data_IF_466496415351
#
_entry.id   IF_466496415351
#
_cell.length_a   1.000
_cell.length_b   1.000
_cell.length_c   1.000
_cell.angle_alpha   90.00
_cell.angle_beta   90.00
_cell.angle_gamma   90.00
#
_symmetry.space_group_name_H-M   'P 1'
#
loop_
_entity.id
_entity.type
_entity.pdbx_description
1 polymer ?
#
# COMPACT_ATOMS: atom_id res chain seq x y z
N UNK A 1 18.20 -0.13 2.64
CA UNK A 1 16.52 0.51 2.04
C UNK A 1 15.68 -1.10 1.86
N UNK A 2 16.39 -1.93 1.42
CA UNK A 2 15.77 -3.48 1.06
C UNK A 2 15.22 -4.25 2.41
N UNK A 3 15.74 -3.67 3.74
CA UNK A 3 15.34 -4.33 5.07
C UNK A 3 13.61 -3.83 5.90
N UNK A 4 13.47 -2.87 5.32
CA UNK A 4 12.44 -1.90 5.27
C UNK A 4 11.02 -1.87 4.63
N UNK A 5 10.07 -1.84 5.41
CA UNK A 5 8.87 -1.40 3.88
C UNK A 5 8.80 -0.23 3.66
N UNK A 6 8.15 0.01 2.76
CA UNK A 6 8.29 1.49 2.00
C UNK A 6 7.40 2.82 3.26
N UNK A 7 6.63 2.22 3.94
CA UNK A 7 5.92 2.86 5.35
C UNK A 7 6.49 2.65 6.45
N UNK A 8 7.86 3.48 6.32
CA UNK A 8 8.86 3.56 7.76
C UNK A 8 9.34 4.87 8.35
N UNK A 9 9.07 5.00 9.63
CA UNK A 9 9.75 6.33 10.26
C UNK A 9 10.99 7.16 9.77
N UNK A 10 12.07 6.00 9.72
CA UNK A 10 13.22 6.34 9.42
C UNK A 10 13.70 6.27 8.15
N UNK A 11 12.52 6.73 6.85
CA UNK A 11 13.07 7.06 5.36
C UNK A 11 13.07 7.95 5.48
N UNK A 12 14.00 9.03 4.63
CA UNK A 12 13.90 10.13 4.50
C UNK A 12 12.74 11.29 4.16
N UNK A 13 12.99 12.66 5.05
CA UNK A 13 11.44 13.51 4.44
C UNK A 13 11.22 13.34 3.03
N UNK A 14 11.83 13.12 1.78
CA UNK A 14 11.60 13.19 0.53
C UNK A 14 10.84 12.26 -0.08
N UNK A 15 10.99 11.26 0.67
CA UNK A 15 9.99 9.58 0.48
C UNK A 15 8.41 10.44 1.05
N UNK A 16 8.69 10.96 2.47
CA UNK A 16 7.36 11.57 3.53
C UNK A 16 6.59 12.42 1.84
N UNK A 17 7.34 13.27 1.51
CA UNK A 17 6.38 14.64 0.68
C UNK A 17 6.62 13.76 -0.84
N UNK A 18 6.91 12.65 -1.18
CA UNK A 18 6.60 12.17 -2.57
C UNK A 18 5.10 11.19 -2.22
N UNK A 19 4.85 10.71 -1.24
CA UNK A 19 3.52 10.40 -1.11
C UNK A 19 2.54 11.52 -0.60
N UNK A 20 2.79 12.80 0.27
CA UNK A 20 1.85 13.71 0.16
C UNK A 20 1.63 14.68 -1.31
N UNK A 21 2.45 15.02 -2.07
CA UNK A 21 2.68 15.74 -3.01
C UNK A 21 1.57 14.68 -4.35
N UNK A 22 2.20 13.63 -4.42
CA UNK A 22 1.30 12.82 -5.11
C UNK A 22 -0.46 12.15 -5.06
N UNK A 23 -0.51 12.57 -3.41
CA UNK A 23 -1.70 12.09 -2.76
C UNK A 23 -3.00 13.53 -3.16
N UNK A 24 -2.30 14.46 -3.40
CA UNK A 24 -3.00 16.25 -3.47
C UNK A 24 -2.51 16.18 -4.72
N UNK A 25 -2.17 15.52 -6.12
CA UNK A 25 -1.88 16.00 -6.81
C UNK A 25 -3.49 15.29 -7.46
N UNK A 26 -3.30 13.48 -7.17
CA UNK A 26 -4.24 12.78 -7.22
C UNK A 26 -5.74 13.44 -6.67
N UNK A 27 -5.79 14.03 -5.72
CA UNK A 27 -6.96 14.90 -5.06
C UNK A 27 -7.38 15.83 -6.32
N UNK A 28 -6.75 16.57 -6.84
CA UNK A 28 -7.19 17.51 -8.06
C UNK A 28 -7.65 16.95 -9.15
N UNK A 29 -6.37 15.75 -9.53
CA UNK A 29 -7.53 15.09 -10.91
C UNK A 29 -8.47 14.06 -10.49
N UNK A 30 -9.34 13.29 -9.34
CA UNK A 30 -10.12 13.23 -8.90
C UNK A 30 -10.96 13.81 -9.40
N UNK A 31 -11.25 15.86 -8.61
CA UNK A 31 -12.13 16.68 -8.76
C UNK A 31 -12.81 16.62 -10.09
N UNK A 32 -11.78 16.65 -11.06
CA UNK A 32 -12.12 16.65 -12.74
C UNK A 32 -12.64 15.36 -13.27
N UNK A 33 -12.44 14.33 -12.88
CA UNK A 33 -12.95 13.03 -12.76
C UNK A 33 -14.64 12.76 -12.57
N UNK A 34 -15.37 12.45 -14.06
CA UNK A 34 -17.09 12.45 -13.92
C UNK A 34 -16.73 11.38 -12.64
N UNK A 35 -17.64 11.65 -11.46
CA UNK A 35 -18.00 10.43 -10.91
C UNK A 35 -17.25 10.41 -9.14
N UNK A 36 -16.18 11.50 -9.64
CA UNK A 36 -15.34 11.37 -8.60
C UNK A 36 -15.36 12.64 -7.72
N UNK A 37 -15.54 13.36 -8.16
CA UNK A 37 -15.94 14.64 -6.75
C UNK A 37 -15.84 14.59 -5.85
N UNK A 38 -16.61 13.90 -5.47
CA UNK A 38 -17.17 13.18 -4.05
C UNK A 38 -15.81 12.71 -3.16
N UNK A 39 -15.02 11.99 -3.80
CA UNK A 39 -13.83 11.28 -3.48
C UNK A 39 -12.67 12.29 -3.20
N UNK A 40 -12.55 13.31 -4.57
CA UNK A 40 -10.87 14.31 -4.43
C UNK A 40 -11.27 15.27 -2.69
N UNK A 41 -12.56 15.65 -2.54
CA UNK A 41 -12.37 16.02 -0.94
C UNK A 41 -11.58 15.17 -0.02
N UNK A 42 -12.53 13.99 0.20
CA UNK A 42 -12.27 13.00 1.08
C UNK A 42 -10.33 12.74 0.55
N UNK A 43 -9.74 12.19 -0.04
CA UNK A 43 -8.46 12.50 -0.77
C UNK A 43 -7.86 13.58 -0.48
N UNK A 44 -8.16 14.93 -0.61
CA UNK A 44 -7.57 16.06 0.04
C UNK A 44 -7.47 16.27 1.54
N UNK A 45 -8.53 15.82 2.14
CA UNK A 45 -8.40 15.87 3.64
C UNK A 45 -7.33 14.62 4.44
N UNK A 46 -7.20 13.64 3.71
CA UNK A 46 -6.29 12.69 4.20
C UNK A 46 -4.67 13.18 3.66
N UNK A 47 -4.45 13.78 2.44
CA UNK A 47 -3.42 13.98 1.76
C UNK A 47 -1.85 13.98 2.34
N UNK A 48 -2.09 15.22 3.75
CA UNK A 48 -1.13 15.55 4.22
C UNK A 48 -0.66 14.56 5.21
N UNK A 49 -1.23 13.49 5.61
CA UNK A 49 -0.95 12.54 7.10
C UNK A 49 -0.86 11.26 6.43
N UNK A 50 -1.12 11.05 4.92
CA UNK A 50 -1.04 9.60 3.92
C UNK A 50 -0.44 9.15 4.61
N UNK A 51 1.27 9.65 4.84
CA UNK A 51 2.60 8.81 4.77
C UNK A 51 2.91 8.34 6.78
N UNK A 52 1.78 9.23 7.59
CA UNK A 52 1.66 8.48 8.36
C UNK A 52 0.83 7.64 8.79
N UNK A 53 -0.02 7.66 8.17
CA UNK A 53 -1.02 6.62 8.54
C UNK A 53 -0.66 5.58 7.53
N UNK A 54 -0.13 5.35 6.47
CA UNK A 54 0.49 4.17 6.28
C UNK A 54 1.79 3.49 6.89
N UNK A 55 1.78 4.17 7.81
CA UNK A 55 3.27 3.98 8.53
C UNK A 55 2.27 3.20 9.65
N UNK A 56 1.19 3.43 10.17
CA UNK A 56 0.13 3.22 11.35
C UNK A 56 -0.69 1.81 10.68
N UNK A 57 -0.85 1.76 9.44
CA UNK A 57 -1.45 0.69 8.88
C UNK A 57 -0.65 -0.68 8.81
N UNK A 58 0.64 -0.09 8.92
CA UNK A 58 1.53 -1.15 8.44
C UNK A 58 2.36 -1.43 9.67
N UNK A 59 2.49 -0.81 10.68
CA UNK A 59 3.18 -1.64 11.92
C UNK A 59 2.53 -2.86 12.56
N UNK A 60 2.98 -3.47 13.07
CA UNK A 60 2.76 -5.17 13.46
C UNK A 60 1.93 -4.64 15.01
N UNK A 61 1.18 -5.50 15.26
CA UNK A 61 0.48 -5.30 16.83
C UNK A 61 0.37 -6.69 17.10
N UNK A 62 0.81 -7.30 18.27
CA UNK A 62 0.85 -8.98 18.85
C UNK A 62 -0.53 -8.81 18.76
N UNK A 63 -1.25 -7.65 19.60
CA UNK A 63 -2.97 -7.84 20.17
C UNK A 63 -4.05 -8.51 19.48
N UNK A 64 -3.29 -8.00 17.67
CA UNK A 64 -4.27 -7.98 16.43
C UNK A 64 -4.16 -9.44 15.24
N UNK A 65 -4.84 -9.11 14.33
CA UNK A 65 -4.27 -10.24 13.32
C UNK A 65 -3.70 -9.38 12.10
N UNK A 66 -2.52 -9.74 12.25
CA UNK A 66 -1.53 -9.27 10.94
C UNK A 66 -1.55 -9.72 9.79
N UNK A 67 -1.60 -9.41 9.02
CA UNK A 67 -1.65 -10.15 7.67
C UNK A 67 -0.64 -9.68 6.71
N UNK A 68 0.21 -10.34 6.21
CA UNK A 68 0.67 -10.00 5.26
C UNK A 68 0.49 -10.25 3.95
N UNK A 69 0.24 -9.08 3.31
CA UNK A 69 -0.07 -8.69 1.77
C UNK A 69 0.54 -8.13 0.91
N UNK A 70 0.75 -8.77 -0.57
CA UNK A 70 1.79 -9.08 -1.28
C UNK A 70 1.92 -7.04 -2.20
N UNK A 71 1.10 -6.29 -1.64
CA UNK A 71 1.60 -5.00 -1.96
C UNK A 71 1.34 -4.61 -3.93
N UNK A 72 1.77 -5.15 -4.56
CA UNK A 72 2.00 -5.17 -5.83
C UNK A 72 1.66 -6.51 -6.32
N UNK A 73 0.78 -7.23 -6.39
CA UNK A 73 0.13 -8.79 -6.93
C UNK A 73 0.15 -9.19 -8.46
N UNK A 74 1.22 -9.00 -9.43
CA UNK A 74 1.35 -8.93 -10.79
C UNK A 74 1.76 -9.73 -11.20
N UNK A 75 1.77 -10.52 -12.26
CA UNK A 75 2.96 -11.92 -12.65
C UNK A 75 4.15 -11.86 -12.77
N UNK A 76 4.32 -10.36 -12.98
CA UNK A 76 5.95 -10.02 -13.46
C UNK A 76 6.72 -9.99 -12.14
N UNK A 77 5.63 -10.26 -10.65
CA UNK A 77 6.89 -10.36 -9.70
C UNK A 77 6.74 -12.01 -9.08
N UNK A 78 5.98 -12.74 -9.76
CA UNK A 78 5.98 -14.31 -9.35
C UNK A 78 7.65 -14.80 -10.17
N UNK A 79 8.05 -15.18 -9.79
CA UNK A 79 9.26 -16.90 -10.28
C UNK A 79 8.76 -17.80 -10.28
N UNK A 80 8.93 -18.21 -11.65
CA UNK A 80 8.24 -19.92 -11.50
C UNK A 80 9.64 -20.66 -11.59
N UNK A 81 9.47 -21.85 -10.71
CA UNK A 81 10.49 -23.06 -11.28
C UNK A 81 9.62 -23.74 -12.51
N UNK A 82 10.45 -24.31 -13.04
CA UNK A 82 10.10 -24.96 -14.13
C UNK A 82 10.40 -26.96 -13.95
N UNK A 83 9.91 -27.26 -14.81
CA UNK A 83 10.47 -28.98 -14.66
C UNK A 83 11.28 -28.88 -15.68
N UNK A 84 11.87 -30.21 -16.76
CA UNK A 84 12.52 -30.27 -17.48
C UNK A 84 11.98 -30.21 -19.19
N UNK A 85 10.43 -30.35 -18.81
CA UNK A 85 9.70 -30.14 -19.82
C UNK A 85 9.09 -28.87 -20.38
N UNK A 86 9.40 -27.98 -19.94
CA UNK A 86 9.23 -26.42 -19.46
C UNK A 86 7.89 -25.91 -18.86
N UNK A 87 7.28 -26.57 -18.02
CA UNK A 87 5.96 -26.69 -17.50
C UNK A 87 6.26 -26.16 -15.81
N UNK A 88 5.56 -25.15 -15.03
CA UNK A 88 5.83 -24.43 -13.93
C UNK A 88 5.12 -25.75 -13.20
N UNK A 89 5.77 -25.26 -11.92
CA UNK A 89 5.76 -26.61 -11.12
C UNK A 89 6.06 -26.09 -9.67
N UNK A 90 6.47 -24.93 -9.82
CA UNK A 90 6.18 -24.19 -7.79
C UNK A 90 6.90 -22.62 -8.59
N UNK A 91 6.13 -21.91 -7.34
CA UNK A 91 6.04 -19.90 -7.71
C UNK A 91 6.38 -19.83 -6.42
N UNK A 92 7.58 -18.50 -6.37
CA UNK A 92 7.83 -17.86 -5.49
C UNK A 92 7.39 -16.10 -5.89
N UNK A 93 6.36 -15.48 -4.91
CA UNK A 93 5.91 -13.84 -5.09
C UNK A 93 6.83 -13.48 -4.31
N UNK A 94 7.58 -12.18 -5.21
CA UNK A 94 8.98 -11.32 -4.89
C UNK A 94 8.44 -10.56 -4.54
N UNK A 95 7.24 -9.30 -4.97
CA UNK A 95 6.89 -7.97 -4.52
C UNK A 95 6.75 -7.72 -2.98
N UNK A 96 7.12 -6.43 -2.94
CA UNK A 96 6.67 -5.60 -1.72
C UNK A 96 5.47 -5.94 -0.41
N UNK A 97 6.49 -6.89 0.52
CA UNK A 97 5.10 -7.72 1.69
C UNK A 97 5.04 -6.21 2.38
N UNK A 98 3.58 -5.73 2.85
CA UNK A 98 2.97 -4.92 3.82
C UNK A 98 2.40 -5.73 4.52
N UNK A 99 2.59 -5.08 5.66
CA UNK A 99 1.75 -5.66 6.37
C UNK A 99 0.86 -4.89 6.91
N UNK A 100 -0.63 -5.48 7.00
CA UNK A 100 -2.02 -4.87 7.16
C UNK A 100 -2.16 -5.19 8.52
N UNK A 101 -2.43 -4.01 9.64
CA UNK A 101 -3.45 -4.58 10.40
C UNK A 101 -4.78 -4.71 10.07
N UNK A 102 -5.45 -6.07 10.27
CA UNK A 102 -6.81 -6.01 9.53
C UNK A 102 -7.70 -5.66 11.67
N UNK A 103 -7.80 -3.96 11.40
CA UNK A 103 -8.94 -4.05 12.04
C UNK A 103 -10.03 -4.63 11.59
N UNK A 104 -10.91 -5.24 11.94
CA UNK A 104 -11.94 -5.02 10.68
C UNK A 104 -12.76 -3.89 11.24
N UNK A 105 -12.91 -3.50 9.87
CA UNK A 105 -13.25 -2.08 9.68
C UNK A 105 -15.22 -2.24 9.65
N UNK A 106 -15.67 -2.63 10.69
CA UNK A 106 -16.94 -2.10 10.88
C UNK A 106 -17.75 -1.64 11.65
N UNK A 107 -16.55 -0.91 11.92
CA UNK A 107 -16.91 0.08 12.87
C UNK A 107 -16.18 2.24 12.32
N UNK A 108 -17.41 2.89 11.78
CA UNK A 108 -17.02 3.59 11.89
C UNK A 108 -17.50 4.78 9.96
N UNK A 109 -17.89 3.73 9.10
CA UNK A 109 -19.11 4.74 8.88
C UNK A 109 -20.32 4.77 8.62
N UNK A 110 -20.48 5.90 9.52
CA UNK A 110 -21.77 6.62 9.87
C UNK A 110 -21.26 7.90 10.32
#
# INVERSE_FOLDING_TARGET
MYTKGVFHEEHPLEMKSYFITGTKALANECANWSGFKKYAEKIAKFSDRIYEIGIDASKFSEDDFNVITHGDFSVNNMLFKYDNDGKPIEHICVSIALFKKITFLYTNIN
#
